data_IF_047122430258
#
_entry.id   IF_047122430258
#
_cell.length_a   1.000
_cell.length_b   1.000
_cell.length_c   1.000
_cell.angle_alpha   90.00
_cell.angle_beta   90.00
_cell.angle_gamma   90.00
#
_symmetry.space_group_name_H-M   'P 1'
#
loop_
_entity.id
_entity.type
_entity.pdbx_description
1 polymer ?
#
# COMPACT_ATOMS: atom_id res chain seq x y z
N UNK A 1 30.96 64.21 -44.97
CA UNK A 1 29.65 63.61 -44.47
C UNK A 1 29.52 62.02 -44.12
N UNK A 2 30.50 61.39 -44.19
CA UNK A 2 30.32 60.03 -43.93
C UNK A 2 30.99 59.52 -42.59
N UNK A 3 31.84 60.25 -41.96
CA UNK A 3 32.46 60.17 -40.68
C UNK A 3 31.68 60.52 -39.57
N UNK A 4 30.18 61.22 -39.64
CA UNK A 4 29.56 61.49 -38.68
C UNK A 4 28.30 60.56 -38.37
N UNK A 5 28.02 59.72 -39.41
CA UNK A 5 27.34 58.75 -39.58
C UNK A 5 27.75 57.06 -38.56
N UNK A 6 29.14 57.20 -38.79
CA UNK A 6 29.99 55.87 -37.72
C UNK A 6 29.91 56.23 -36.44
N UNK A 7 30.21 57.68 -36.10
CA UNK A 7 30.18 57.69 -34.50
C UNK A 7 28.66 57.55 -34.03
N UNK A 8 27.97 58.24 -34.61
CA UNK A 8 26.29 58.25 -33.89
C UNK A 8 25.62 56.58 -33.87
N UNK A 9 26.30 56.24 -34.79
CA UNK A 9 25.86 54.23 -34.93
C UNK A 9 26.53 53.33 -33.75
N UNK A 10 27.72 54.00 -33.49
CA UNK A 10 28.89 53.32 -32.31
C UNK A 10 27.92 53.70 -30.91
N UNK A 11 27.31 55.09 -30.79
CA UNK A 11 26.94 55.20 -29.33
C UNK A 11 25.81 55.00 -29.16
N UNK A 12 24.93 54.58 -29.94
CA UNK A 12 23.53 54.18 -30.25
C UNK A 12 23.70 52.35 -29.51
N UNK A 13 24.72 51.49 -30.40
CA UNK A 13 25.20 50.16 -29.49
C UNK A 13 25.60 50.45 -28.57
N UNK A 14 26.80 51.25 -28.11
CA UNK A 14 27.18 51.43 -26.33
C UNK A 14 26.04 51.60 -25.47
N UNK A 15 25.68 52.56 -25.79
CA UNK A 15 24.03 52.79 -25.09
C UNK A 15 22.76 51.90 -24.96
N UNK A 16 22.95 51.01 -26.12
CA UNK A 16 21.95 49.94 -26.18
C UNK A 16 22.57 48.90 -25.03
N UNK A 17 23.61 48.74 -25.31
CA UNK A 17 24.78 47.29 -24.34
C UNK A 17 24.44 47.71 -23.07
N UNK A 18 24.77 49.25 -22.62
CA UNK A 18 24.64 49.38 -21.35
C UNK A 18 23.46 49.25 -20.88
N UNK A 19 22.06 49.46 -21.81
CA UNK A 19 21.00 49.57 -21.05
C UNK A 19 20.55 48.00 -21.07
N UNK A 20 21.30 47.23 -21.40
CA UNK A 20 20.91 45.85 -21.80
C UNK A 20 22.07 45.07 -20.73
N UNK A 21 22.84 45.81 -19.88
CA UNK A 21 23.64 45.36 -18.85
C UNK A 21 23.08 46.25 -17.70
N UNK A 22 22.15 46.79 -17.46
CA UNK A 22 21.34 47.54 -16.36
C UNK A 22 20.38 46.69 -15.88
N UNK A 23 19.68 45.74 -16.51
CA UNK A 23 18.64 44.84 -16.35
C UNK A 23 19.06 43.64 -15.24
N UNK A 24 19.84 44.46 -14.40
CA UNK A 24 19.67 43.65 -12.93
C UNK A 24 17.88 43.25 -12.58
N UNK A 25 17.89 41.86 -12.62
CA UNK A 25 16.64 41.22 -12.30
C UNK A 25 17.05 41.09 -10.95
N UNK A 26 16.35 41.72 -10.20
CA UNK A 26 16.14 41.72 -8.99
C UNK A 26 15.56 40.51 -8.56
N UNK A 27 15.77 39.32 -9.55
CA UNK A 27 15.16 38.15 -9.57
C UNK A 27 15.79 37.45 -8.17
N UNK A 28 15.18 37.17 -6.69
CA UNK A 28 16.21 36.68 -5.91
C UNK A 28 16.76 35.53 -5.81
N UNK A 29 18.30 35.56 -6.12
CA UNK A 29 18.89 34.29 -5.85
C UNK A 29 18.67 33.22 -5.49
N UNK A 30 18.32 32.23 -6.64
CA UNK A 30 18.17 30.61 -6.15
C UNK A 30 18.62 30.22 -4.61
N UNK A 31 17.26 29.92 -4.00
CA UNK A 31 17.77 28.97 -2.40
C UNK A 31 18.83 27.72 -3.14
N UNK A 32 19.33 27.94 -1.71
CA UNK A 32 20.19 26.51 -1.73
C UNK A 32 19.57 25.02 -1.47
N UNK A 33 19.63 24.40 -2.47
CA UNK A 33 19.45 23.09 -2.20
C UNK A 33 19.20 22.30 -1.56
N UNK A 34 20.33 22.75 -0.43
CA UNK A 34 20.69 22.05 0.62
C UNK A 34 19.84 22.29 2.25
N UNK A 35 18.65 23.55 1.79
CA UNK A 35 17.46 23.61 2.32
C UNK A 35 16.27 22.47 2.78
N UNK A 36 16.65 22.03 1.90
CA UNK A 36 15.40 20.99 2.05
C UNK A 36 16.00 19.35 2.96
N UNK A 37 17.48 19.56 3.09
CA UNK A 37 17.72 18.26 3.86
C UNK A 37 16.96 18.17 5.09
N UNK A 38 16.75 17.13 5.64
CA UNK A 38 16.74 16.89 6.95
C UNK A 38 14.92 16.34 6.60
N UNK A 39 13.95 16.36 7.62
CA UNK A 39 12.79 15.60 8.15
C UNK A 39 11.67 17.17 8.35
N UNK A 40 10.53 17.00 7.90
CA UNK A 40 9.58 17.77 7.78
C UNK A 40 7.99 17.35 7.30
N UNK A 41 7.18 17.87 7.88
CA UNK A 41 5.74 17.75 8.14
C UNK A 41 5.24 18.46 6.58
N UNK A 42 4.61 18.01 6.23
CA UNK A 42 3.11 18.83 5.43
C UNK A 42 1.93 20.09 6.03
N UNK A 43 2.57 20.76 6.99
CA UNK A 43 1.89 21.35 7.92
C UNK A 43 2.95 22.57 8.43
N UNK A 44 2.39 23.88 8.50
CA UNK A 44 1.81 24.35 7.00
C UNK A 44 2.09 23.86 5.37
N UNK A 45 1.17 23.33 5.05
CA UNK A 45 1.20 22.85 3.34
C UNK A 45 -0.26 21.74 3.48
N UNK A 46 0.34 20.57 2.21
CA UNK A 46 -0.51 19.70 1.69
C UNK A 46 0.23 18.94 1.30
N UNK A 47 0.30 17.25 1.49
CA UNK A 47 0.06 16.12 1.25
C UNK A 47 -0.69 15.38 0.51
N UNK A 48 -0.88 14.98 -1.06
CA UNK A 48 -1.93 14.70 -1.52
C UNK A 48 -1.43 12.96 -2.11
N UNK A 49 -2.68 11.97 -1.56
CA UNK A 49 -2.34 10.66 -2.55
C UNK A 49 -3.56 10.52 -3.09
N UNK A 50 -2.75 10.43 -4.30
CA UNK A 50 -3.64 9.96 -5.46
C UNK A 50 -4.67 11.20 -5.48
N UNK A 51 -4.68 12.48 -5.35
CA UNK A 51 -5.41 13.60 -5.43
C UNK A 51 -6.18 13.55 -3.87
N UNK A 52 -6.02 12.98 -2.69
CA UNK A 52 -6.41 12.85 -1.61
C UNK A 52 -5.41 13.72 -0.54
N UNK A 53 -6.09 14.52 -0.08
CA UNK A 53 -5.62 15.24 1.31
C UNK A 53 -5.19 13.96 2.39
N UNK A 54 -3.73 13.69 2.38
CA UNK A 54 -2.89 13.14 3.72
C UNK A 54 -2.41 13.81 4.74
N UNK A 55 -2.33 15.05 4.56
CA UNK A 55 -1.97 15.96 5.56
C UNK A 55 -1.83 15.48 7.24
N UNK A 56 -3.02 15.24 7.37
CA UNK A 56 -3.61 15.29 9.09
C UNK A 56 -2.76 13.46 9.13
N UNK A 57 -2.41 12.82 8.43
CA UNK A 57 -2.40 11.20 8.54
C UNK A 57 -0.80 11.06 8.96
N UNK A 58 -0.11 12.15 9.61
CA UNK A 58 1.28 11.74 10.04
C UNK A 58 1.88 11.59 9.62
N UNK A 59 2.26 12.13 8.22
CA UNK A 59 2.65 12.10 6.88
C UNK A 59 4.10 12.97 7.51
N UNK A 60 5.21 12.58 7.21
CA UNK A 60 6.58 13.47 6.76
C UNK A 60 7.75 12.76 5.89
N UNK A 61 8.06 14.00 5.46
CA UNK A 61 8.93 13.98 4.33
C UNK A 61 10.39 13.76 5.23
N UNK A 62 11.61 12.73 4.66
CA UNK A 62 13.03 13.06 5.01
C UNK A 62 13.75 12.98 3.69
N UNK A 63 14.59 14.59 3.44
CA UNK A 63 15.22 14.34 2.40
C UNK A 63 16.53 14.16 2.81
N UNK A 64 17.42 12.94 2.15
CA UNK A 64 18.70 12.61 2.56
C UNK A 64 19.55 12.83 1.18
N UNK A 65 20.89 13.61 1.00
CA UNK A 65 21.62 13.47 -0.34
C UNK A 65 21.81 12.05 -0.62
N UNK A 66 21.89 11.57 -1.96
CA UNK A 66 21.75 10.08 -2.30
C UNK A 66 23.34 9.86 -2.26
N UNK A 67 23.37 8.27 -1.42
CA UNK A 67 24.80 7.89 -1.54
C UNK A 67 25.30 7.79 -2.72
N UNK A 68 24.68 6.91 -3.67
CA UNK A 68 24.65 6.35 -4.83
C UNK A 68 24.55 7.43 -6.36
N UNK A 69 23.45 8.59 -6.27
CA UNK A 69 23.20 8.97 -7.14
C UNK A 69 23.71 10.48 -7.18
N UNK A 70 24.94 10.61 -7.80
CA UNK A 70 25.50 12.33 -8.07
C UNK A 70 24.19 13.28 -7.89
N UNK A 71 23.87 14.50 -7.03
CA UNK A 71 22.84 15.29 -7.40
C UNK A 71 21.53 15.02 -6.86
N UNK A 72 21.10 13.60 -6.52
CA UNK A 72 20.00 13.25 -6.31
C UNK A 72 20.10 13.10 -4.92
N UNK A 73 18.61 13.00 -4.29
CA UNK A 73 18.09 13.14 -2.72
C UNK A 73 17.65 11.64 -2.98
N UNK A 74 17.76 11.11 -1.85
CA UNK A 74 16.84 9.86 -1.17
C UNK A 74 15.44 10.56 -0.36
N UNK A 75 14.29 10.97 -1.08
CA UNK A 75 13.25 10.87 -0.07
C UNK A 75 12.67 9.70 0.24
N UNK A 76 12.47 9.46 2.24
CA UNK A 76 11.68 9.03 2.62
C UNK A 76 10.42 9.11 3.15
N UNK A 77 9.15 8.92 3.06
CA UNK A 77 7.86 9.38 3.42
C UNK A 77 7.08 8.11 3.89
N UNK A 78 7.12 8.62 5.66
CA UNK A 78 6.82 7.97 6.43
C UNK A 78 5.19 8.23 6.67
N UNK A 79 4.43 7.72 7.21
CA UNK A 79 3.09 7.47 7.44
C UNK A 79 2.08 7.26 6.57
N UNK A 80 2.81 6.96 5.20
CA UNK A 80 2.36 6.25 4.18
C UNK A 80 1.56 4.96 4.76
N UNK A 81 2.70 4.08 5.25
CA UNK A 81 2.93 2.51 5.62
C UNK A 81 2.12 3.24 6.77
N UNK A 82 1.49 2.81 7.61
CA UNK A 82 0.81 3.07 9.09
C UNK A 82 1.82 2.09 10.20
N UNK A 83 2.68 1.70 9.70
CA UNK A 83 3.96 1.00 10.47
C UNK A 83 5.03 2.30 11.25
N UNK A 84 5.26 1.64 12.23
CA UNK A 84 6.41 2.76 13.13
C UNK A 84 7.71 2.52 12.32
N UNK A 85 8.38 3.34 11.89
CA UNK A 85 9.70 3.28 11.10
C UNK A 85 9.48 2.74 9.71
N UNK A 86 8.26 2.53 9.15
CA UNK A 86 8.21 2.13 7.72
C UNK A 86 7.89 3.35 6.65
N UNK A 87 8.80 3.53 5.81
CA UNK A 87 8.68 4.55 4.74
C UNK A 87 8.77 3.93 3.16
N UNK A 88 7.79 4.53 2.23
CA UNK A 88 8.33 4.65 0.90
C UNK A 88 9.93 5.57 0.85
N UNK A 89 10.51 5.03 -0.20
CA UNK A 89 11.45 5.69 -0.52
C UNK A 89 11.91 5.72 -1.63
N UNK A 90 11.82 7.25 -2.79
CA UNK A 90 11.67 7.40 -4.11
C UNK A 90 13.27 8.37 -3.91
N UNK A 91 13.52 8.02 -5.22
CA UNK A 91 15.17 9.26 -5.86
C UNK A 91 14.38 10.47 -6.73
N UNK A 92 14.56 11.39 -5.54
CA UNK A 92 14.29 12.99 -6.18
C UNK A 92 15.39 13.38 -6.78
N UNK A 93 15.25 14.20 -8.26
CA UNK A 93 15.99 15.44 -8.85
C UNK A 93 15.14 16.87 -7.85
N UNK A 94 16.13 17.58 -7.45
CA UNK A 94 15.65 18.89 -6.73
C UNK A 94 16.00 19.92 -7.27
N UNK A 95 15.21 21.54 -7.73
CA UNK A 95 15.63 22.43 -8.21
C UNK A 95 15.01 23.78 -7.66
N UNK A 96 15.80 24.17 -7.25
CA UNK A 96 15.56 25.43 -6.98
C UNK A 96 15.23 26.65 -7.78
N UNK A 97 14.18 27.22 -7.17
CA UNK A 97 12.95 28.30 -7.85
C UNK A 97 12.99 29.50 -6.92
N UNK A 98 12.22 30.54 -7.64
CA UNK A 98 12.27 31.89 -7.01
C UNK A 98 11.38 31.74 -5.62
N UNK A 99 10.64 30.76 -5.92
CA UNK A 99 9.80 30.81 -4.79
C UNK A 99 9.78 29.54 -3.82
N UNK A 100 10.86 28.83 -3.95
CA UNK A 100 11.15 27.45 -3.34
C UNK A 100 12.05 26.26 -3.43
N UNK A 101 11.95 25.10 -2.92
CA UNK A 101 12.69 24.26 -3.60
C UNK A 101 11.65 23.35 -4.31
N UNK A 102 11.78 22.73 -5.94
CA UNK A 102 10.98 22.01 -6.25
C UNK A 102 11.87 20.80 -6.41
N UNK A 103 10.82 19.41 -5.71
CA UNK A 103 11.70 18.22 -6.05
C UNK A 103 10.66 17.54 -6.96
N UNK A 104 11.02 16.08 -7.64
CA UNK A 104 10.28 14.94 -8.61
C UNK A 104 11.02 14.04 -8.40
N UNK A 105 10.51 12.98 -8.62
CA UNK A 105 10.90 11.91 -8.58
C UNK A 105 11.77 11.53 -10.03
N UNK A 106 12.53 10.54 -10.26
CA UNK A 106 13.39 10.45 -11.34
C UNK A 106 13.07 8.95 -11.87
N UNK A 107 11.98 8.47 -11.71
CA UNK A 107 11.90 6.93 -11.57
C UNK A 107 11.55 6.80 -13.31
N UNK A 108 11.33 5.93 -13.28
CA UNK A 108 10.70 5.58 -14.86
C UNK A 108 8.87 5.32 -14.77
N UNK A 109 8.51 5.98 -15.78
CA UNK A 109 7.25 6.06 -16.08
C UNK A 109 6.37 4.70 -15.67
N UNK A 110 6.78 3.55 -15.42
CA UNK A 110 6.62 2.52 -14.97
C UNK A 110 6.53 2.04 -13.32
N UNK A 111 7.22 3.29 -12.45
CA UNK A 111 7.45 3.17 -11.61
C UNK A 111 6.52 3.31 -10.34
N UNK A 112 6.40 2.24 -9.30
CA UNK A 112 4.84 2.52 -8.10
C UNK A 112 4.42 3.53 -7.32
N UNK A 113 5.42 4.17 -7.43
CA UNK A 113 5.44 5.54 -6.63
C UNK A 113 5.94 6.98 -7.77
N UNK A 114 5.05 7.60 -7.56
CA UNK A 114 5.53 9.27 -8.47
C UNK A 114 5.58 10.24 -7.23
N UNK A 115 6.42 11.14 -7.02
CA UNK A 115 6.42 12.18 -6.14
C UNK A 115 6.79 13.71 -6.64
N UNK A 116 5.74 14.54 -6.50
CA UNK A 116 6.37 15.98 -6.93
C UNK A 116 6.25 16.93 -6.19
N UNK A 117 7.06 17.86 -5.80
CA UNK A 117 6.17 18.80 -4.73
C UNK A 117 7.53 20.06 -4.40
N UNK A 118 6.74 20.91 -3.46
CA UNK A 118 7.30 22.27 -3.36
C UNK A 118 7.79 22.88 -1.99
N UNK A 119 8.82 22.58 -1.42
CA UNK A 119 9.77 23.12 -0.58
C UNK A 119 9.67 24.52 -0.30
N UNK A 120 8.91 25.32 0.56
CA UNK A 120 8.96 27.03 0.44
C UNK A 120 9.63 27.50 1.86
N UNK A 121 10.83 27.49 2.14
CA UNK A 121 11.27 28.32 3.41
C UNK A 121 10.36 29.62 3.41
N UNK A 122 9.90 29.94 4.99
CA UNK A 122 9.68 31.23 5.46
C UNK A 122 10.52 31.75 5.23
N UNK A 123 10.91 33.34 4.55
CA UNK A 123 11.11 34.94 4.69
C UNK A 123 11.97 34.76 5.97
N UNK A 124 11.41 34.86 6.95
CA UNK A 124 11.92 35.49 8.13
C UNK A 124 13.01 33.96 8.70
N UNK A 125 12.65 32.69 7.79
CA UNK A 125 13.41 31.49 8.54
C UNK A 125 13.19 30.72 9.42
N UNK A 126 11.96 31.31 9.51
CA UNK A 126 11.34 30.39 11.50
C UNK A 126 10.68 29.50 10.81
N UNK A 127 10.23 29.06 9.71
CA UNK A 127 9.20 27.63 9.43
C UNK A 127 9.74 27.39 7.49
N UNK A 128 8.78 26.67 6.89
CA UNK A 128 8.66 26.36 6.00
C UNK A 128 7.05 25.87 5.25
N UNK A 129 6.89 25.99 4.42
CA UNK A 129 5.01 25.05 3.73
C UNK A 129 5.86 24.08 2.80
N UNK A 130 5.57 22.64 3.10
CA UNK A 130 5.53 21.53 2.40
C UNK A 130 4.09 21.93 1.48
N UNK A 131 4.67 21.82 0.01
CA UNK A 131 3.24 20.71 -0.91
C UNK A 131 4.06 19.83 -1.54
N UNK A 132 3.22 18.46 -1.44
CA UNK A 132 3.41 17.88 -2.43
C UNK A 132 2.36 16.82 -2.92
N UNK A 133 2.51 16.17 -4.14
CA UNK A 133 1.43 15.49 -4.87
C UNK A 133 1.90 13.99 -4.77
N UNK A 134 1.91 13.04 -4.17
CA UNK A 134 2.41 11.53 -4.74
C UNK A 134 1.22 10.80 -5.52
N UNK A 135 1.35 10.17 -6.17
CA UNK A 135 0.31 9.29 -6.71
C UNK A 135 1.24 7.61 -7.01
N UNK A 136 0.53 6.77 -6.99
CA UNK A 136 0.82 5.28 -6.42
C UNK A 136 -0.05 4.69 -8.18
N UNK A 137 0.89 4.22 -8.93
CA UNK A 137 0.58 3.31 -10.11
C UNK A 137 -0.09 2.25 -9.92
N UNK A 138 -1.84 1.99 -10.25
CA UNK A 138 -2.26 0.94 -10.21
C UNK A 138 -1.23 0.07 -11.15
N UNK A 139 -0.73 -1.29 -10.12
CA UNK A 139 0.18 -2.26 -10.73
C UNK A 139 -0.44 -3.02 -11.60
N UNK A 140 -2.30 -3.13 -11.14
CA UNK A 140 -3.17 -3.51 -11.76
C UNK A 140 -3.81 -2.65 -13.23
N UNK A 141 -3.45 -2.00 -13.83
CA UNK A 141 -3.89 -1.43 -15.23
C UNK A 141 -4.56 -2.46 -15.91
N UNK A 142 -4.18 -4.10 -15.88
CA UNK A 142 -4.51 -5.41 -16.29
C UNK A 142 -6.37 -5.52 -15.75
N UNK A 143 -6.35 -5.09 -14.46
CA UNK A 143 -7.29 -5.95 -13.35
C UNK A 143 -8.11 -4.61 -13.28
N UNK A 144 -8.20 -3.20 -13.42
CA UNK A 144 -9.31 -2.62 -13.78
C UNK A 144 -10.52 -2.91 -14.66
N UNK A 145 -11.78 -2.58 -13.74
CA UNK A 145 -12.89 -3.14 -14.28
C UNK A 145 -13.22 -4.21 -14.08
N UNK A 146 -12.28 -5.35 -13.85
CA UNK A 146 -12.13 -6.82 -13.81
C UNK A 146 -12.98 -7.35 -12.48
N UNK A 147 -13.52 -8.25 -12.49
CA UNK A 147 -13.96 -9.15 -11.27
C UNK A 147 -13.55 -10.29 -11.09
N UNK A 148 -13.69 -10.46 -9.63
CA UNK A 148 -13.07 -11.82 -9.26
C UNK A 148 -13.95 -12.77 -8.45
N UNK A 149 -13.73 -13.72 -8.34
CA UNK A 149 -14.75 -14.05 -7.23
C UNK A 149 -13.66 -15.46 -6.25
N UNK A 150 -13.76 -15.05 -4.92
CA UNK A 150 -13.23 -15.92 -4.26
C UNK A 150 -13.91 -16.73 -3.63
N UNK A 151 -13.84 -18.20 -3.86
CA UNK A 151 -15.17 -19.10 -3.59
C UNK A 151 -14.55 -20.30 -2.34
N UNK A 152 -15.25 -19.55 -1.10
CA UNK A 152 -14.49 -20.54 0.09
C UNK A 152 -15.34 -22.16 0.24
N UNK A 153 -15.73 -22.23 -0.58
CA UNK A 153 -16.74 -23.78 -0.28
C UNK A 153 -15.57 -24.65 -1.33
N UNK A 154 -14.98 -24.23 -2.06
CA UNK A 154 -13.58 -24.65 -2.64
C UNK A 154 -12.11 -24.41 -2.20
N UNK A 155 -11.27 -25.54 -1.91
CA UNK A 155 -9.57 -25.72 -1.57
C UNK A 155 -9.20 -24.28 -2.69
N UNK A 156 -8.62 -23.64 -1.42
CA UNK A 156 -8.30 -22.17 -2.46
C UNK A 156 -6.32 -23.11 -2.22
N UNK A 157 -6.24 -23.61 -2.11
CA UNK A 157 -4.40 -24.22 -2.15
C UNK A 157 -3.62 -24.18 -3.16
N UNK A 158 -2.70 -24.17 -2.79
CA UNK A 158 -1.44 -24.53 -4.31
C UNK A 158 -1.65 -26.08 -4.08
N UNK A 159 -1.77 -26.74 -5.49
CA UNK A 159 -1.69 -28.17 -5.45
C UNK A 159 -0.92 -28.77 -4.78
N UNK A 160 0.38 -27.93 -5.10
CA UNK A 160 1.81 -28.63 -4.61
C UNK A 160 2.14 -28.91 -3.20
N UNK A 161 2.73 -30.26 -2.71
CA UNK A 161 3.04 -30.42 -1.30
C UNK A 161 4.02 -29.76 -0.86
N UNK A 162 4.00 -28.80 0.16
CA UNK A 162 4.80 -27.86 0.77
C UNK A 162 6.04 -28.47 1.41
N UNK A 163 5.39 -29.02 2.63
CA UNK A 163 5.61 -29.55 3.85
C UNK A 163 5.77 -31.35 3.87
N UNK A 164 7.02 -31.61 4.35
CA UNK A 164 6.98 -32.84 4.30
C UNK A 164 7.55 -33.44 5.75
N UNK A 165 7.04 -33.20 6.86
CA UNK A 165 7.20 -32.55 8.29
C UNK A 165 5.86 -33.77 8.71
N UNK A 166 6.03 -34.75 9.71
CA UNK A 166 4.71 -35.57 10.09
C UNK A 166 4.68 -35.34 11.87
N UNK A 167 3.68 -34.91 11.49
CA UNK A 167 3.47 -34.85 13.64
C UNK A 167 2.37 -36.10 14.23
N UNK A 168 2.07 -36.31 15.60
CA UNK A 168 1.23 -37.03 16.20
C UNK A 168 0.03 -36.72 16.56
N UNK A 169 -0.99 -36.60 16.20
CA UNK A 169 -2.08 -36.43 17.46
C UNK A 169 -3.13 -37.75 17.84
N UNK A 170 -3.34 -37.37 19.21
CA UNK A 170 -3.70 -38.76 19.48
C UNK A 170 -3.32 -40.32 19.19
N UNK A 171 -2.43 -40.32 18.93
CA UNK A 171 -2.09 -41.44 18.58
C UNK A 171 -1.31 -41.70 17.18
N UNK A 172 -2.36 -41.00 15.93
CA UNK A 172 -1.85 -41.37 14.80
C UNK A 172 -1.12 -40.29 14.43
N UNK A 173 -0.22 -40.46 13.07
CA UNK A 173 0.76 -39.74 12.53
C UNK A 173 -0.25 -39.38 11.07
N UNK A 174 0.04 -37.66 11.14
CA UNK A 174 0.02 -36.99 10.24
C UNK A 174 1.03 -36.18 9.84
N UNK A 175 1.20 -35.83 7.96
CA UNK A 175 1.66 -34.76 7.38
C UNK A 175 1.23 -33.47 7.61
N UNK A 176 2.15 -32.90 8.24
CA UNK A 176 1.76 -30.88 7.75
C UNK A 176 1.34 -30.48 6.87
N UNK A 177 1.78 -30.95 6.10
CA UNK A 177 1.12 -30.30 4.54
C UNK A 177 -0.83 -31.03 4.50
N UNK A 178 -1.02 -32.12 5.09
CA UNK A 178 -2.29 -32.51 5.13
C UNK A 178 -2.81 -31.44 6.27
N UNK A 179 -2.46 -31.24 7.19
CA UNK A 179 -3.16 -30.82 8.57
C UNK A 179 -3.06 -29.25 8.35
N UNK A 180 -2.24 -28.00 7.54
CA UNK A 180 -2.57 -27.07 7.26
C UNK A 180 -3.63 -26.56 5.98
N UNK A 181 -3.74 -28.15 5.12
CA UNK A 181 -5.01 -27.98 3.95
C UNK A 181 -6.13 -27.95 4.84
N UNK A 182 -5.97 -29.14 5.95
CA UNK A 182 -7.27 -29.28 6.61
C UNK A 182 -7.41 -28.00 7.69
N UNK A 183 -6.75 -27.04 8.06
CA UNK A 183 -6.98 -25.44 8.19
C UNK A 183 -7.85 -25.12 7.71
N UNK A 184 -7.01 -24.33 6.72
CA UNK A 184 -7.75 -23.87 5.75
C UNK A 184 -9.29 -24.54 5.28
N UNK A 185 -9.06 -25.89 4.92
CA UNK A 185 -10.27 -26.52 4.66
C UNK A 185 -11.67 -25.81 5.59
N UNK A 186 -11.17 -26.16 6.65
CA UNK A 186 -12.29 -25.84 7.97
C UNK A 186 -12.56 -24.12 7.89
N UNK A 187 -11.49 -23.40 7.84
CA UNK A 187 -11.78 -21.99 7.70
C UNK A 187 -12.11 -21.21 6.67
N UNK A 188 -12.46 -21.79 5.46
CA UNK A 188 -13.26 -21.80 4.18
C UNK A 188 -14.35 -22.10 4.33
N UNK A 189 -15.06 -23.39 5.37
CA UNK A 189 -16.13 -24.02 5.65
C UNK A 189 -16.64 -22.96 6.46
N UNK A 190 -16.25 -22.52 7.23
CA UNK A 190 -16.49 -21.24 8.37
C UNK A 190 -17.08 -20.58 7.86
N UNK A 191 -16.20 -19.48 6.87
CA UNK A 191 -16.39 -18.04 6.13
C UNK A 191 -17.41 -18.81 5.58
N UNK A 192 -17.59 -19.45 4.82
CA UNK A 192 -18.71 -20.22 3.71
C UNK A 192 -20.31 -20.15 4.46
N UNK A 193 -20.41 -20.41 5.71
CA UNK A 193 -21.49 -20.24 6.47
C UNK A 193 -22.02 -18.57 6.42
N UNK A 194 -21.28 -17.61 5.90
CA UNK A 194 -21.18 -16.31 5.93
C UNK A 194 -21.52 -15.99 4.70
N UNK A 195 -20.86 -16.21 4.16
CA UNK A 195 -20.52 -16.14 2.43
C UNK A 195 -19.84 -17.29 1.85
N UNK A 196 -20.57 -17.99 1.12
CA UNK A 196 -20.15 -18.84 0.45
C UNK A 196 -19.23 -18.55 -1.24
N UNK A 197 -19.37 -16.78 -1.39
CA UNK A 197 -18.03 -16.29 -2.39
C UNK A 197 -18.13 -14.65 -2.38
N UNK A 198 -17.33 -14.80 -2.44
CA UNK A 198 -17.05 -13.13 -2.06
C UNK A 198 -16.54 -12.74 -3.60
N UNK A 199 -16.92 -11.51 -3.97
CA UNK A 199 -16.39 -11.19 -5.26
C UNK A 199 -15.51 -9.35 -5.16
N UNK A 200 -14.88 -9.57 -5.72
CA UNK A 200 -13.99 -7.89 -5.69
C UNK A 200 -13.77 -7.67 -7.08
N UNK A 201 -13.78 -6.28 -7.17
CA UNK A 201 -14.26 -5.68 -8.69
C UNK A 201 -13.22 -4.50 -8.33
N UNK A 202 -12.10 -4.15 -9.17
CA UNK A 202 -11.01 -3.47 -9.25
C UNK A 202 -11.28 -2.17 -10.12
N UNK A 203 -11.91 -1.00 -9.56
CA UNK A 203 -12.13 0.43 -9.92
C UNK A 203 -11.23 1.06 -10.61
N UNK A 204 -11.28 1.85 -11.44
CA UNK A 204 -10.37 2.79 -11.86
C UNK A 204 -10.00 4.57 -10.89
N UNK A 205 -10.96 3.92 -10.17
CA UNK A 205 -10.59 5.07 -8.98
C UNK A 205 -9.99 4.98 -7.55
N UNK A 206 -8.68 4.07 -7.94
CA UNK A 206 -8.22 3.36 -6.88
C UNK A 206 -9.15 2.57 -5.84
N UNK A 207 -10.55 2.02 -6.43
CA UNK A 207 -11.69 1.77 -4.90
C UNK A 207 -11.36 0.12 -5.08
N UNK A 208 -11.89 -0.65 -4.27
CA UNK A 208 -12.23 -2.05 -4.60
C UNK A 208 -13.47 -2.56 -4.00
N UNK A 209 -14.34 -2.16 -4.31
CA UNK A 209 -15.89 -2.69 -4.40
C UNK A 209 -15.71 -4.44 -3.61
N UNK A 210 -16.31 -4.44 -3.00
CA UNK A 210 -16.01 -6.20 -2.20
C UNK A 210 -17.69 -6.62 -1.94
N UNK A 211 -17.96 -7.76 -2.81
CA UNK A 211 -19.49 -8.25 -2.55
C UNK A 211 -19.99 -9.76 -2.35
N UNK A 212 -20.78 -9.89 -1.96
CA UNK A 212 -21.17 -11.32 -1.51
C UNK A 212 -22.09 -12.15 -2.53
N UNK A 213 -21.66 -12.65 -3.23
CA UNK A 213 -22.75 -13.94 -4.17
C UNK A 213 -22.96 -14.80 -3.43
N UNK A 214 -24.50 -14.66 -3.56
CA UNK A 214 -25.43 -15.66 -3.06
C UNK A 214 -26.33 -16.75 -3.82
N UNK A 215 -27.02 -17.53 -3.40
CA UNK A 215 -28.11 -17.91 -4.31
C UNK A 215 -28.93 -17.88 -3.55
N UNK A 216 -29.66 -17.45 -3.79
CA UNK A 216 -31.04 -17.26 -3.84
C UNK A 216 -32.42 -17.64 -4.64
N UNK A 217 -32.92 -18.68 -4.13
CA UNK A 217 -33.90 -18.76 -5.18
C UNK A 217 -33.22 -19.84 -6.61
N UNK A 218 -32.41 -19.80 -6.53
CA UNK A 218 -31.96 -20.73 -7.95
C UNK A 218 -30.90 -19.61 -9.03
N UNK A 219 -31.51 -18.39 -8.31
CA UNK A 219 -30.48 -16.97 -9.15
C UNK A 219 -29.26 -16.77 -7.89
N UNK A 220 -27.83 -16.36 -8.69
CA UNK A 220 -27.43 -15.44 -7.99
C UNK A 220 -27.47 -13.83 -8.11
N UNK A 221 -27.42 -13.85 -6.90
CA UNK A 221 -27.80 -11.91 -6.31
C UNK A 221 -26.08 -11.47 -5.57
N UNK A 222 -26.33 -10.91 -5.68
CA UNK A 222 -24.58 -9.92 -5.48
C UNK A 222 -25.41 -8.96 -4.69
N UNK A 223 -24.62 -8.95 -3.15
CA UNK A 223 -24.97 -8.21 -2.48
C UNK A 223 -23.99 -7.21 -1.85
N UNK A 224 -23.62 -5.98 -2.16
CA UNK A 224 -22.49 -5.26 -2.14
C UNK A 224 -22.22 -4.83 -0.47
N UNK A 225 -21.19 -5.57 0.02
CA UNK A 225 -20.84 -5.33 1.33
C UNK A 225 -19.61 -4.00 1.60
N UNK A 226 -19.42 -3.22 0.89
CA UNK A 226 -18.38 -2.46 1.38
C UNK A 226 -17.21 -2.17 -0.22
N UNK A 227 -17.32 -0.75 -0.42
CA UNK A 227 -15.95 -0.20 -0.95
C UNK A 227 -14.68 0.05 -0.74
N UNK A 228 -14.01 0.46 -0.40
CA UNK A 228 -12.74 0.26 0.01
C UNK A 228 -11.81 1.00 -1.16
N UNK A 229 -10.73 1.10 -0.51
CA UNK A 229 -9.54 2.17 -0.74
C UNK A 229 -8.35 1.19 -1.28
N UNK A 230 -7.89 0.65 -2.49
CA UNK A 230 -6.72 -0.37 -3.06
C UNK A 230 -5.62 0.46 -3.78
N UNK A 231 -4.73 0.86 -3.04
CA UNK A 231 -3.09 1.41 -3.58
C UNK A 231 -2.35 -0.14 -3.95
N UNK A 232 -1.55 0.11 -4.74
CA UNK A 232 -0.54 -0.62 -5.22
C UNK A 232 0.68 -0.02 -4.67
N UNK A 233 1.77 -0.64 -3.98
CA UNK A 233 3.42 -0.39 -3.42
C UNK A 233 4.14 -1.29 -4.16
N UNK A 234 4.63 -1.18 -5.17
CA UNK A 234 5.02 -3.00 -5.66
C UNK A 234 4.42 -3.36 -5.81
N UNK A 235 4.46 -4.81 -5.26
CA UNK A 235 4.08 -6.19 -4.97
C UNK A 235 3.23 -5.73 -3.66
N UNK A 236 2.59 -5.23 -3.06
CA UNK A 236 2.07 -4.67 -2.31
C UNK A 236 0.97 -4.41 -2.50
N UNK A 237 -0.26 -4.62 -2.12
CA UNK A 237 -1.75 -3.66 -1.97
C UNK A 237 -1.74 -3.17 -0.39
N UNK A 238 -2.10 -2.17 -0.44
CA UNK A 238 -2.84 -1.39 0.93
C UNK A 238 -4.08 -1.55 0.78
N UNK A 239 -5.12 -1.90 1.29
CA UNK A 239 -6.38 -2.15 1.12
C UNK A 239 -6.82 -0.99 2.98
N UNK A 240 -7.26 0.09 3.11
CA UNK A 240 -8.11 1.23 3.63
C UNK A 240 -9.20 0.86 3.75
N UNK A 241 -9.07 0.75 5.35
CA UNK A 241 -10.49 0.34 5.56
C UNK A 241 -11.47 1.87 6.30
N UNK A 242 -12.38 2.18 6.46
CA UNK A 242 -12.91 3.49 7.62
C UNK A 242 -12.65 2.20 8.56
N UNK A 243 -13.42 2.76 9.81
CA UNK A 243 -13.30 1.83 11.24
C UNK A 243 -14.74 0.94 11.01
N UNK A 244 -15.64 0.98 10.76
CA UNK A 244 -16.82 0.27 10.60
C UNK A 244 -16.50 -0.62 9.07
N UNK A 245 -15.79 -0.62 8.50
CA UNK A 245 -15.51 -1.32 7.73
C UNK A 245 -14.81 -2.47 8.36
N UNK A 246 -13.33 -2.09 8.83
CA UNK A 246 -12.69 -2.91 9.43
C UNK A 246 -13.75 -3.63 10.43
N UNK A 247 -14.60 -3.44 11.26
CA UNK A 247 -15.42 -4.18 12.01
C UNK A 247 -16.20 -5.02 10.99
N UNK A 248 -16.54 -4.64 10.40
CA UNK A 248 -17.30 -5.28 9.57
C UNK A 248 -15.92 -6.76 8.76
N UNK A 249 -15.64 -6.17 8.30
CA UNK A 249 -14.52 -7.62 7.89
C UNK A 249 -14.17 -8.29 9.44
N UNK A 250 -13.73 -7.50 10.22
CA UNK A 250 -13.59 -8.91 11.59
C UNK A 250 -14.68 -9.60 11.84
N UNK A 251 -15.62 -8.81 12.30
CA UNK A 251 -17.24 -9.87 12.49
C UNK A 251 -17.70 -10.66 11.27
N UNK A 252 -17.51 -10.35 9.84
CA UNK A 252 -17.61 -11.10 9.03
C UNK A 252 -16.96 -12.29 8.56
N UNK A 253 -15.83 -11.87 8.41
CA UNK A 253 -14.66 -13.14 7.63
C UNK A 253 -13.64 -14.06 9.25
N UNK A 254 -13.63 -13.12 10.07
CA UNK A 254 -12.41 -13.52 11.43
C UNK A 254 -13.57 -13.84 11.94
N UNK A 255 -14.77 -13.21 12.75
CA UNK A 255 -15.62 -14.36 13.49
C UNK A 255 -15.66 -13.48 14.80
N UNK A 256 -14.25 -13.03 14.89
CA UNK A 256 -14.35 -12.61 16.50
C UNK A 256 -14.10 -10.75 16.29
N UNK A 257 -15.46 -10.30 17.28
CA UNK A 257 -15.63 -9.00 17.48
C UNK A 257 -15.76 -8.32 19.20
N UNK A 258 -14.20 -8.36 19.33
CA UNK A 258 -13.91 -7.67 20.54
C UNK A 258 -13.85 -5.63 20.66
N UNK A 259 -13.92 -5.28 21.74
CA UNK A 259 -13.37 -4.05 21.94
C UNK A 259 -11.94 -3.63 21.55
N UNK A 260 -11.78 -2.99 20.30
CA UNK A 260 -10.47 -2.76 19.82
C UNK A 260 -9.16 -4.33 19.03
N UNK A 261 -10.14 -5.02 18.84
CA UNK A 261 -9.45 -6.33 17.96
C UNK A 261 -9.21 -6.06 16.63
N UNK A 262 -9.93 -5.03 15.88
CA UNK A 262 -9.71 -4.26 14.34
C UNK A 262 -8.48 -4.13 14.46
N UNK A 263 -7.80 -3.14 15.67
CA UNK A 263 -6.21 -2.93 15.78
C UNK A 263 -5.29 -4.03 15.82
N UNK A 264 -5.82 -5.16 16.07
CA UNK A 264 -4.60 -6.24 16.11
C UNK A 264 -4.22 -6.71 14.75
N UNK A 265 -5.32 -6.82 13.76
CA UNK A 265 -4.86 -7.53 12.22
C UNK A 265 -4.53 -5.58 11.21
N UNK A 266 -5.49 -4.24 11.60
CA UNK A 266 -5.28 -3.43 10.51
C UNK A 266 -4.57 -2.90 11.46
N UNK A 267 -3.92 -1.83 10.64
CA UNK A 267 -2.86 -1.35 10.81
C UNK A 267 -3.61 0.48 11.40
N UNK A 268 -3.66 1.49 12.49
CA UNK A 268 -4.78 2.53 12.18
C UNK A 268 -3.41 3.86 12.20
N UNK A 269 -3.68 4.90 10.81
CA UNK A 269 -3.20 5.98 10.66
C UNK A 269 -3.82 6.58 11.86
N UNK A 270 -2.46 7.58 12.01
CA UNK A 270 -2.40 8.22 13.57
C UNK A 270 -3.58 9.15 13.38
N UNK A 271 -3.91 9.60 14.53
CA UNK A 271 -5.68 10.02 14.72
C UNK A 271 -6.32 10.09 13.76
N UNK A 272 -6.81 9.12 13.12
CA UNK A 272 -8.10 8.96 12.22
C UNK A 272 -8.87 7.87 12.60
N UNK A 273 -9.70 7.85 12.18
CA UNK A 273 -10.65 6.54 12.18
C UNK A 273 -10.59 5.43 10.37
N UNK A 274 -8.93 5.63 10.13
CA UNK A 274 -8.81 4.88 8.96
C UNK A 274 -7.77 4.08 9.11
N UNK A 275 -7.77 2.60 8.57
CA UNK A 275 -7.46 1.32 9.20
C UNK A 275 -6.71 0.50 7.70
N UNK A 276 -5.48 0.19 7.52
CA UNK A 276 -5.12 -0.32 6.64
C UNK A 276 -4.39 -1.87 6.88
N UNK A 277 -4.73 -2.64 5.62
CA UNK A 277 -4.33 -4.00 5.70
C UNK A 277 -3.60 -4.24 4.36
N UNK A 278 -2.33 -4.44 5.19
CA UNK A 278 -1.49 -5.35 3.85
C UNK A 278 -1.67 -6.29 3.48
N UNK A 279 -1.99 -6.47 1.52
CA UNK A 279 -1.92 -7.69 1.75
C UNK A 279 -0.89 -7.87 0.29
N UNK A 280 -0.13 -9.06 -0.09
CA UNK A 280 0.85 -9.09 -1.46
C UNK A 280 -0.36 -9.89 -2.48
N UNK A 281 -0.57 -8.97 -3.70
CA UNK A 281 -1.04 -9.28 -4.67
C UNK A 281 -0.40 -9.74 -5.81
N UNK A 282 -0.83 -10.71 -6.27
CA UNK A 282 0.04 -11.18 -7.59
C UNK A 282 -1.21 -12.26 -8.69
N UNK A 283 -0.49 -12.18 -9.69
CA UNK A 283 -1.00 -13.19 -10.59
C UNK A 283 -0.06 -14.18 -11.22
N UNK A 284 -0.91 -15.55 -10.28
CA UNK A 284 -0.42 -16.57 -10.67
C UNK A 284 -0.76 -17.40 -12.29
N UNK A 285 -0.01 -17.90 -12.95
CA UNK A 285 -0.88 -19.11 -13.58
C UNK A 285 -0.29 -20.70 -13.72
N UNK A 286 -1.46 -21.56 -13.49
CA UNK A 286 -1.38 -23.26 -12.80
C UNK A 286 -2.09 -24.15 -14.20
N UNK A 287 -1.65 -24.53 -14.54
CA UNK A 287 -2.40 -25.38 -15.11
C UNK A 287 -3.33 -24.73 -16.04
N UNK A 288 -2.69 -23.84 -17.27
CA UNK A 288 -3.34 -22.94 -17.99
C UNK A 288 -4.49 -21.89 -17.39
N UNK A 289 -4.53 -21.85 -16.12
CA UNK A 289 -5.57 -20.93 -15.44
C UNK A 289 -5.11 -19.92 -14.88
N UNK A 290 -5.45 -18.77 -14.79
CA UNK A 290 -5.06 -17.36 -14.42
C UNK A 290 -5.80 -17.31 -12.98
N UNK A 291 -4.61 -16.87 -11.82
CA UNK A 291 -5.38 -16.80 -10.46
C UNK A 291 -4.86 -15.32 -9.93
N UNK A 292 -6.01 -14.85 -9.61
CA UNK A 292 -5.21 -13.72 -8.73
C UNK A 292 -5.13 -14.27 -7.15
N UNK A 293 -3.86 -14.19 -6.65
CA UNK A 293 -3.24 -14.62 -5.68
C UNK A 293 -3.42 -13.42 -3.96
N UNK A 294 -4.08 -13.63 -3.34
CA UNK A 294 -3.62 -12.75 -2.12
C UNK A 294 -3.00 -13.65 -1.28
N UNK A 295 -1.90 -13.04 -0.48
CA UNK A 295 -1.17 -13.38 0.16
C UNK A 295 -0.81 -12.07 1.52
N UNK A 296 -1.05 -12.50 2.97
CA UNK A 296 -0.77 -11.87 4.04
C UNK A 296 0.64 -11.87 4.19
N UNK A 297 1.14 -10.81 4.51
CA UNK A 297 2.50 -10.40 5.41
C UNK A 297 2.71 -11.15 7.05
N UNK A 298 3.77 -11.92 6.59
CA UNK A 298 4.09 -12.58 8.10
C UNK A 298 3.30 -12.39 9.28
N UNK A 299 3.12 -11.19 9.67
CA UNK A 299 2.66 -10.69 10.72
C UNK A 299 1.47 -10.48 10.79
N UNK A 300 0.64 -10.10 9.27
CA UNK A 300 -0.41 -9.93 9.27
C UNK A 300 -1.29 -11.26 8.98
N UNK A 301 -0.72 -12.04 8.57
CA UNK A 301 -0.95 -13.63 8.66
C UNK A 301 -1.11 -14.45 10.01
N UNK A 302 0.23 -14.08 10.70
CA UNK A 302 -0.06 -14.83 12.34
C UNK A 302 -1.17 -14.09 13.11
N UNK A 303 -1.56 -12.52 12.72
CA UNK A 303 -2.69 -12.04 13.76
C UNK A 303 -3.76 -12.28 13.14
N UNK A 304 -3.98 -12.95 11.83
CA UNK A 304 -5.35 -13.33 11.17
C UNK A 304 -5.58 -14.66 11.86
N UNK A 305 -4.52 -15.27 11.53
CA UNK A 305 -4.78 -17.20 12.21
C UNK A 305 -4.57 -16.86 13.96
N UNK A 306 -4.26 -15.98 14.19
CA UNK A 306 -4.79 -16.02 15.74
C UNK A 306 -5.96 -15.91 16.39
N UNK A 307 -6.32 -14.75 15.24
CA UNK A 307 -7.75 -14.23 15.68
C UNK A 307 -8.99 -15.20 15.31
N UNK A 308 -8.44 -15.43 13.99
CA UNK A 308 -9.63 -16.68 13.23
C UNK A 308 -9.49 -17.78 14.42
N UNK A 309 -8.38 -18.63 15.00
CA UNK A 309 -8.87 -19.22 16.40
C UNK A 309 -9.53 -18.90 17.37
N UNK A 310 -9.81 -17.94 17.36
CA UNK A 310 -10.28 -17.64 18.27
C UNK A 310 -11.98 -17.25 18.45
N UNK A 311 -12.40 -17.70 16.63
CA UNK A 311 -13.67 -17.88 16.12
C UNK A 311 -14.47 -18.93 16.89
N UNK A 312 -15.74 -18.71 17.57
CA UNK A 312 -16.49 -19.43 18.28
C UNK A 312 -16.92 -20.64 17.48
N UNK A 313 -17.11 -20.57 15.83
CA UNK A 313 -17.42 -21.64 14.93
C UNK A 313 -16.61 -22.69 15.16
N UNK A 314 -15.16 -22.66 15.59
CA UNK A 314 -13.77 -23.58 15.57
C UNK A 314 -13.96 -24.33 16.65
N UNK A 315 -14.54 -23.73 18.18
CA UNK A 315 -15.13 -24.49 19.24
C UNK A 315 -15.89 -25.28 19.16
N UNK A 316 -17.30 -25.10 17.62
CA UNK A 316 -18.10 -26.16 17.64
C UNK A 316 -17.55 -27.39 16.83
N UNK A 317 -16.41 -27.20 16.53
CA UNK A 317 -15.61 -28.36 15.64
C UNK A 317 -15.53 -29.66 16.46
N UNK A 318 -15.76 -30.86 16.07
CA UNK A 318 -15.18 -32.11 16.79
C UNK A 318 -13.63 -31.71 17.16
N UNK A 319 -13.47 -32.05 18.55
CA UNK A 319 -12.14 -31.92 19.08
C UNK A 319 -11.57 -32.59 18.74
N UNK A 320 -11.62 -33.89 17.79
CA UNK A 320 -10.23 -34.17 16.87
C UNK A 320 -9.75 -32.96 15.52
N UNK A 321 -10.74 -32.27 15.06
CA UNK A 321 -10.40 -31.07 13.99
C UNK A 321 -9.82 -29.94 15.03
N UNK A 322 -10.17 -29.99 16.39
CA UNK A 322 -10.03 -28.97 16.68
C UNK A 322 -8.48 -28.72 17.22
N UNK A 323 -7.86 -30.29 17.88
CA UNK A 323 -6.26 -30.35 17.72
C UNK A 323 -5.85 -30.26 16.23
N UNK A 324 -6.20 -31.26 15.44
CA UNK A 324 -5.67 -30.54 13.80
C UNK A 324 -5.58 -29.17 13.62
N UNK A 325 -6.27 -28.50 13.59
CA UNK A 325 -6.45 -26.98 13.15
C UNK A 325 -5.49 -26.57 14.67
N UNK A 326 -5.13 -26.51 15.78
CA UNK A 326 -4.38 -26.06 16.58
C UNK A 326 -3.28 -26.67 16.28
N UNK A 327 -2.62 -27.45 16.02
CA UNK A 327 -1.09 -28.31 15.65
C UNK A 327 -0.83 -27.16 14.01
N UNK A 328 -1.42 -27.49 13.38
CA UNK A 328 -1.41 -26.67 12.05
C UNK A 328 -1.58 -24.97 12.15
N UNK A 329 -1.81 -24.76 13.18
CA UNK A 329 -2.08 -22.92 13.70
C UNK A 329 -0.40 -23.08 14.69
N UNK A 330 0.11 -23.67 15.23
CA UNK A 330 1.31 -23.59 15.62
C UNK A 330 2.59 -23.35 14.66
N UNK A 331 2.08 -24.53 14.49
CA UNK A 331 3.22 -24.86 12.98
C UNK A 331 3.50 -23.32 12.21
N UNK A 332 2.48 -22.94 11.41
CA UNK A 332 2.15 -21.71 10.91
C UNK A 332 2.57 -20.30 11.35
N UNK A 333 2.12 -20.34 12.85
CA UNK A 333 2.28 -19.14 13.83
C UNK A 333 4.05 -19.30 14.43
N UNK A 334 4.59 -20.23 13.84
CA UNK A 334 6.22 -20.49 14.53
C UNK A 334 6.97 -20.49 13.33
N UNK A 335 7.69 -18.46 12.80
CA UNK A 335 8.10 -18.14 11.79
C UNK A 335 9.47 -18.31 11.33
N UNK A 336 10.50 -18.00 12.48
CA UNK A 336 11.90 -18.62 12.60
C UNK A 336 12.05 -19.68 12.78
N UNK A 337 11.15 -20.82 12.45
CA UNK A 337 11.17 -21.90 12.43
C UNK A 337 10.93 -23.24 10.79
N UNK A 338 10.34 -22.24 10.15
CA UNK A 338 9.26 -22.94 9.13
C UNK A 338 9.38 -21.98 7.70
N UNK A 339 10.51 -20.99 7.88
CA UNK A 339 10.41 -19.92 6.99
C UNK A 339 9.00 -19.15 6.34
N UNK A 340 9.31 -18.63 5.10
CA UNK A 340 8.29 -18.11 4.19
C UNK A 340 6.90 -19.62 3.68
N UNK A 341 5.79 -19.43 4.13
CA UNK A 341 4.69 -20.08 4.01
C UNK A 341 3.65 -19.39 2.29
N UNK A 342 3.67 -20.40 1.61
CA UNK A 342 3.39 -20.50 0.27
C UNK A 342 1.71 -19.28 0.65
N UNK A 343 1.47 -18.96 -0.29
CA UNK A 343 0.62 -18.19 -0.47
C UNK A 343 -0.87 -19.25 -0.33
N UNK A 344 -2.45 -18.57 0.26
CA UNK A 344 -3.39 -19.79 0.43
C UNK A 344 -4.75 -18.65 -0.09
N UNK A 345 -5.21 -18.08 -0.62
CA UNK A 345 -6.35 -17.64 -1.15
C UNK A 345 -6.16 -17.24 -2.47
N UNK A 346 -6.88 -18.09 -3.38
CA UNK A 346 -7.01 -17.93 -4.98
C UNK A 346 -8.29 -17.74 -5.73
N UNK A 347 -8.02 -16.46 -6.58
CA UNK A 347 -9.13 -16.36 -7.08
C UNK A 347 -8.94 -16.72 -8.51
N UNK A 348 -9.89 -17.61 -9.33
CA UNK A 348 -9.74 -17.98 -10.54
C UNK A 348 -10.65 -16.77 -11.64
N UNK A 349 -9.98 -16.19 -12.70
CA UNK A 349 -10.87 -15.39 -13.51
C UNK A 349 -10.71 -15.77 -14.86
#
# INVERSE_FOLDING_TARGET
MKRFFVLSTWLFWVLLAVTVASCHSDDPAPLDAKLIEGTFVPSPGKFLVNGEDYSDKGISLQFEPSKTKEGKYDLKIYGIIPYPKEYVQVDVAVSPTADGIAFADTDAEDASVHIKGVFSPNHDGAGYRLEADCSFTQIFKDWTNKTFVINFTKPFFDPDRWFTDECTIDGETYLMDDLIRNFYSQMGGIIAKQDSCVQLKFNSDYTLDISSLNNKNGKTVSDSLMTIKCWCLSLHAILEFTGEQAKTFMKRWVGTYGHGEENNLFLQYANTDRYALFVWMYQKESSGKKFLVFNFPKTTRSRFLYLFMQNREVSLLPEIEQKKMKTAFWYMYNPDEYGDMPPYIHSEY
#
